data_IF_606370626544
#
_entry.id   IF_606370626544
#
_cell.length_a   1.000
_cell.length_b   1.000
_cell.length_c   1.000
_cell.angle_alpha   90.00
_cell.angle_beta   90.00
_cell.angle_gamma   90.00
#
_symmetry.space_group_name_H-M   'P 1'
#
loop_
_entity.id
_entity.type
_entity.pdbx_description
1 polymer ?
#
# COMPACT_ATOMS: atom_id res chain seq x y z
N UNK A 1 -34.12 -20.80 -50.84
CA UNK A 1 -35.42 -21.22 -52.12
C UNK A 1 -36.41 -21.62 -50.70
N UNK A 2 -37.51 -20.42 -51.38
CA UNK A 2 -38.57 -20.64 -50.23
C UNK A 2 -38.35 -19.55 -48.99
N UNK A 3 -39.19 -19.25 -48.40
CA UNK A 3 -40.59 -18.59 -48.68
C UNK A 3 -40.71 -17.14 -47.83
N UNK A 4 -41.59 -16.17 -48.45
CA UNK A 4 -41.87 -15.12 -48.33
C UNK A 4 -43.64 -15.10 -47.66
N UNK A 5 -43.50 -14.64 -46.67
CA UNK A 5 -45.12 -14.28 -46.22
C UNK A 5 -45.78 -14.81 -44.88
N UNK A 6 -46.82 -14.36 -44.35
CA UNK A 6 -47.85 -14.60 -42.97
C UNK A 6 -47.08 -13.84 -41.75
N UNK A 7 -47.89 -12.57 -41.48
CA UNK A 7 -48.96 -12.74 -41.40
C UNK A 7 -49.33 -11.00 -40.55
N UNK A 8 -50.17 -10.25 -40.73
CA UNK A 8 -50.53 -8.64 -40.72
C UNK A 8 -52.10 -9.18 -40.00
N UNK A 9 -52.26 -7.81 -39.10
CA UNK A 9 -53.48 -7.68 -37.87
C UNK A 9 -53.27 -7.91 -36.55
N UNK A 10 -53.37 -7.19 -35.57
CA UNK A 10 -54.53 -6.63 -35.41
C UNK A 10 -54.36 -4.73 -34.52
N UNK A 11 -54.81 -4.02 -35.29
CA UNK A 11 -55.08 -2.62 -34.65
C UNK A 11 -56.57 -2.74 -34.28
N UNK A 12 -56.80 -2.11 -32.85
CA UNK A 12 -57.81 -1.41 -32.88
C UNK A 12 -57.63 -0.89 -30.83
N UNK A 13 -57.51 0.46 -30.51
CA UNK A 13 -58.63 1.35 -29.93
C UNK A 13 -59.20 1.14 -28.97
N UNK A 14 -59.36 1.74 -27.97
CA UNK A 14 -59.42 3.07 -27.07
C UNK A 14 -58.76 3.40 -25.70
N UNK A 15 -58.12 4.12 -24.95
CA UNK A 15 -58.75 5.75 -25.22
C UNK A 15 -58.61 7.01 -23.65
N UNK A 16 -58.35 7.57 -23.34
CA UNK A 16 -58.60 8.52 -21.84
C UNK A 16 -57.80 7.56 -20.98
N UNK A 17 -57.28 8.65 -19.85
CA UNK A 17 -57.02 10.04 -20.00
C UNK A 17 -56.11 10.91 -19.99
N UNK A 18 -55.61 12.16 -20.50
CA UNK A 18 -54.66 12.93 -20.10
C UNK A 18 -55.56 14.28 -19.18
N UNK A 19 -55.08 14.88 -18.15
CA UNK A 19 -55.29 15.90 -17.11
C UNK A 19 -53.83 16.85 -16.80
N UNK A 20 -53.90 17.52 -17.61
CA UNK A 20 -52.41 18.73 -16.57
C UNK A 20 -52.90 19.37 -15.16
N UNK A 21 -51.77 19.86 -14.65
CA UNK A 21 -52.34 20.74 -14.68
C UNK A 21 -50.70 21.93 -14.33
N UNK A 22 -50.79 22.85 -14.71
CA UNK A 22 -49.12 23.77 -14.80
C UNK A 22 -49.52 24.69 -14.20
N UNK A 23 -48.87 25.55 -13.47
CA UNK A 23 -47.78 27.34 -12.94
C UNK A 23 -48.26 27.74 -11.45
N UNK A 24 -47.36 28.21 -11.15
CA UNK A 24 -47.10 29.58 -10.91
C UNK A 24 -45.11 29.34 -10.14
N UNK A 25 -44.53 30.22 -10.78
CA UNK A 25 -44.17 31.75 -11.03
C UNK A 25 -44.02 32.56 -9.66
N UNK A 26 -42.68 33.24 -9.68
CA UNK A 26 -42.74 34.17 -9.28
C UNK A 26 -41.79 34.67 -7.66
N UNK A 27 -40.54 34.95 -7.75
CA UNK A 27 -39.68 36.33 -7.17
C UNK A 27 -39.99 36.80 -5.17
N UNK A 28 -38.80 37.00 -4.75
CA UNK A 28 -38.26 38.00 -4.33
C UNK A 28 -36.79 38.30 -3.72
N UNK A 29 -36.04 39.23 -3.99
CA UNK A 29 -35.15 39.50 -4.39
C UNK A 29 -34.44 40.08 -2.75
N UNK A 30 -32.88 40.19 -2.45
CA UNK A 30 -32.36 41.36 -1.63
C UNK A 30 -32.30 41.28 -0.27
N UNK A 31 -31.03 40.45 -0.22
CA UNK A 31 -29.84 41.94 0.59
C UNK A 31 -28.76 41.49 0.88
N UNK A 32 -27.86 42.14 0.48
CA UNK A 32 -26.24 42.16 0.32
C UNK A 32 -25.75 43.07 1.61
N UNK A 33 -25.30 42.31 2.79
CA UNK A 33 -24.66 42.98 3.70
C UNK A 33 -22.84 43.55 3.18
N UNK A 34 -22.62 44.58 3.19
CA UNK A 34 -21.93 45.47 3.23
C UNK A 34 -21.35 45.57 4.59
N UNK A 35 -20.28 45.09 4.87
CA UNK A 35 -19.16 45.08 6.33
C UNK A 35 -18.11 46.42 5.62
N UNK A 36 -18.50 47.52 5.89
CA UNK A 36 -17.67 48.49 5.97
C UNK A 36 -16.16 48.42 7.18
N UNK A 37 -14.98 48.26 6.79
CA UNK A 37 -14.34 47.92 7.46
C UNK A 37 -13.39 49.24 7.42
N UNK A 38 -13.29 49.60 8.81
CA UNK A 38 -13.38 51.13 9.54
C UNK A 38 -11.47 51.57 9.69
N UNK A 39 -10.71 51.96 8.86
CA UNK A 39 -9.43 52.15 9.10
C UNK A 39 -9.32 53.30 10.45
N UNK A 40 -8.50 52.84 11.30
CA UNK A 40 -7.79 53.75 12.26
C UNK A 40 -6.44 53.13 11.71
N UNK A 41 -5.61 54.62 12.15
CA UNK A 41 -4.07 54.51 12.20
C UNK A 41 -3.24 54.28 13.65
N UNK A 42 -1.82 53.87 13.56
CA UNK A 42 -1.17 53.05 14.45
C UNK A 42 -1.03 53.92 15.41
N UNK A 43 -0.84 54.37 16.96
CA UNK A 43 -0.19 54.62 17.88
C UNK A 43 0.64 53.63 18.35
N UNK A 44 1.88 53.99 19.45
CA UNK A 44 2.83 53.42 19.52
C UNK A 44 2.50 52.67 20.99
N UNK A 45 3.22 51.68 21.19
CA UNK A 45 3.37 50.58 22.22
C UNK A 45 4.57 49.77 22.06
N UNK A 46 5.72 50.45 23.05
CA UNK A 46 6.33 49.69 23.87
C UNK A 46 7.12 48.62 24.41
N UNK A 47 8.05 48.72 24.22
CA UNK A 47 9.34 47.33 24.56
C UNK A 47 8.63 46.34 25.92
N UNK A 48 8.34 45.35 25.93
CA UNK A 48 8.46 44.25 26.94
C UNK A 48 9.02 42.98 26.45
N UNK A 49 10.18 42.30 27.13
CA UNK A 49 10.61 41.25 27.02
C UNK A 49 9.26 40.15 27.21
N UNK A 50 9.47 38.83 26.15
CA UNK A 50 8.87 37.77 26.80
C UNK A 50 9.64 36.95 27.50
N UNK A 51 8.57 35.99 28.27
CA UNK A 51 8.90 35.03 29.65
C UNK A 51 9.71 33.46 28.87
N UNK A 52 10.90 33.35 29.76
CA UNK A 52 11.37 32.02 29.25
C UNK A 52 10.60 31.04 29.71
N UNK A 53 10.00 30.57 29.09
CA UNK A 53 9.61 28.87 28.93
C UNK A 53 10.30 28.16 29.04
N UNK A 54 10.51 27.47 30.58
CA UNK A 54 11.21 26.41 30.20
C UNK A 54 10.65 24.51 29.83
N UNK A 55 10.19 24.53 28.92
CA UNK A 55 9.57 23.19 27.96
C UNK A 55 11.00 22.94 27.55
N UNK A 56 11.14 21.85 28.38
CA UNK A 56 11.92 20.27 28.01
C UNK A 56 11.46 19.88 26.93
N UNK A 57 11.28 20.17 25.32
CA UNK A 57 11.60 19.33 24.20
C UNK A 57 12.05 17.96 24.61
N UNK A 58 11.72 16.80 24.98
CA UNK A 58 12.69 15.69 24.14
C UNK A 58 12.30 15.30 22.88
N UNK A 59 12.70 16.00 22.01
CA UNK A 59 12.75 15.69 20.54
C UNK A 59 13.44 15.09 20.06
N UNK A 60 13.02 13.57 20.13
CA UNK A 60 14.23 12.60 19.47
C UNK A 60 14.24 12.89 17.96
N UNK A 61 14.31 13.91 17.36
CA UNK A 61 14.56 13.81 16.12
C UNK A 61 16.26 12.79 15.84
N UNK A 62 16.03 11.85 15.17
CA UNK A 62 17.50 10.72 14.75
C UNK A 62 18.00 11.89 13.76
N UNK A 63 19.32 12.58 13.95
CA UNK A 63 19.47 13.23 13.42
C UNK A 63 20.00 12.17 11.80
N UNK A 64 20.25 13.12 10.66
CA UNK A 64 21.17 12.16 9.41
C UNK A 64 22.32 11.53 9.45
N UNK A 65 23.25 12.39 10.84
CA UNK A 65 24.67 12.15 10.82
C UNK A 65 23.87 10.57 11.80
N UNK A 66 23.24 10.03 12.16
CA UNK A 66 22.83 8.97 12.96
C UNK A 66 22.46 7.75 12.02
N UNK A 67 21.79 7.94 11.04
CA UNK A 67 21.91 7.32 9.57
C UNK A 67 22.68 6.84 8.97
N UNK A 68 23.70 7.61 8.43
CA UNK A 68 24.59 7.37 7.78
C UNK A 68 26.15 6.79 8.85
N UNK A 69 26.18 7.44 9.97
CA UNK A 69 26.78 6.54 10.72
C UNK A 69 26.38 4.81 10.90
N UNK A 70 25.09 4.50 11.04
CA UNK A 70 24.37 3.18 11.59
C UNK A 70 24.78 2.68 9.93
N UNK A 71 24.38 3.18 8.71
CA UNK A 71 24.47 2.22 7.54
C UNK A 71 26.10 1.99 6.93
N UNK A 72 27.08 3.17 7.47
CA UNK A 72 28.54 2.96 7.72
C UNK A 72 28.69 1.38 8.27
N UNK A 73 28.20 1.02 9.77
CA UNK A 73 28.42 0.39 10.31
C UNK A 73 28.44 -1.11 9.95
N UNK A 74 26.52 -0.58 9.19
CA UNK A 74 26.02 -2.23 8.66
C UNK A 74 26.83 -2.72 7.21
N UNK A 75 27.51 -1.45 6.25
CA UNK A 75 27.76 -1.84 5.23
C UNK A 75 29.75 -2.43 5.69
N UNK A 76 30.15 -2.29 6.97
CA UNK A 76 31.38 -2.80 7.39
C UNK A 76 30.98 -4.16 8.11
N UNK A 77 30.09 -4.41 8.70
CA UNK A 77 29.44 -5.58 8.69
C UNK A 77 29.34 -6.80 7.27
N UNK A 78 28.68 -6.14 6.30
CA UNK A 78 28.38 -7.12 5.03
C UNK A 78 29.60 -7.37 4.34
N UNK A 79 30.96 -6.42 4.52
CA UNK A 79 32.51 -6.48 4.20
C UNK A 79 32.89 -7.69 5.22
N UNK A 80 32.72 -8.02 6.49
CA UNK A 80 33.01 -9.01 7.18
C UNK A 80 32.35 -10.29 6.67
N UNK A 81 31.11 -10.24 6.59
CA UNK A 81 30.62 -11.56 6.00
C UNK A 81 31.26 -12.18 5.26
N UNK A 82 31.30 -11.22 4.26
CA UNK A 82 31.77 -11.67 2.68
C UNK A 82 33.20 -12.32 3.32
N UNK A 83 34.37 -11.70 3.93
CA UNK A 83 35.55 -11.97 3.93
C UNK A 83 35.53 -13.38 4.75
N UNK A 84 34.66 -13.56 5.56
CA UNK A 84 34.54 -15.02 6.37
C UNK A 84 33.75 -15.96 5.52
N UNK A 85 33.51 -15.69 4.29
CA UNK A 85 32.29 -16.67 3.12
C UNK A 85 31.06 -16.69 3.11
N UNK A 86 30.49 -15.64 3.78
CA UNK A 86 28.86 -15.84 3.92
C UNK A 86 28.32 -14.75 3.17
N UNK A 87 27.09 -15.33 2.25
CA UNK A 87 26.52 -14.54 2.12
C UNK A 87 25.58 -13.69 2.33
N UNK A 88 25.67 -11.88 2.64
CA UNK A 88 24.55 -11.43 3.42
C UNK A 88 23.25 -11.11 2.43
N UNK A 89 23.66 -11.71 1.22
CA UNK A 89 21.97 -11.46 0.16
C UNK A 89 22.09 -12.51 -0.71
N UNK A 90 21.00 -13.97 0.14
CA UNK A 90 21.06 -15.09 -0.36
C UNK A 90 20.33 -14.87 -1.64
N UNK A 91 20.42 -15.95 -2.60
CA UNK A 91 19.72 -15.86 -3.63
C UNK A 91 18.39 -16.49 -3.76
N UNK A 92 18.55 -17.68 -2.44
CA UNK A 92 16.96 -18.51 -2.62
C UNK A 92 16.91 -19.07 -1.08
N UNK A 93 15.75 -19.07 -0.64
CA UNK A 93 15.66 -19.92 0.67
C UNK A 93 14.16 -20.83 0.37
N UNK A 94 14.15 -22.13 1.27
CA UNK A 94 13.07 -22.86 0.84
C UNK A 94 12.45 -23.03 2.17
N UNK A 95 11.12 -22.05 2.07
CA UNK A 95 10.21 -21.44 3.18
C UNK A 95 9.10 -22.81 2.62
N UNK A 96 9.03 -23.81 4.13
CA UNK A 96 7.53 -24.06 4.06
C UNK A 96 6.40 -24.05 5.03
N UNK A 97 6.36 -22.60 5.61
CA UNK A 97 5.30 -22.04 5.97
C UNK A 97 5.49 -21.02 5.96
N UNK A 98 4.00 -20.36 6.36
CA UNK A 98 4.06 -19.00 6.85
C UNK A 98 3.89 -18.57 8.51
N UNK A 99 4.17 -17.65 9.40
CA UNK A 99 3.59 -17.20 10.31
C UNK A 99 2.58 -17.50 10.90
N UNK A 100 1.32 -17.29 10.14
CA UNK A 100 0.48 -17.29 10.65
C UNK A 100 -0.55 -18.96 10.74
N UNK A 101 0.25 -19.77 9.57
CA UNK A 101 0.03 -21.15 9.28
C UNK A 101 0.55 -21.95 10.59
N UNK A 102 1.87 -21.31 11.32
CA UNK A 102 2.30 -22.12 12.08
C UNK A 102 1.22 -21.75 13.45
N UNK A 103 1.06 -20.16 14.21
CA UNK A 103 0.08 -19.75 15.21
C UNK A 103 -0.79 -20.56 14.74
N UNK A 104 -1.79 -20.86 13.84
CA UNK A 104 -2.71 -21.37 13.79
C UNK A 104 -2.79 -23.00 14.24
N UNK A 105 -1.72 -23.89 13.97
CA UNK A 105 -1.88 -25.16 13.29
C UNK A 105 -1.28 -25.77 15.42
N UNK A 106 -0.58 -24.99 15.48
CA UNK A 106 -0.08 -24.92 16.94
C UNK A 106 -0.40 -24.30 18.50
N UNK A 107 -1.90 -23.89 18.13
CA UNK A 107 -2.23 -23.24 19.22
C UNK A 107 -2.42 -24.20 19.87
N UNK A 108 -2.78 -25.94 20.00
CA UNK A 108 -2.75 -26.92 21.35
C UNK A 108 -1.56 -27.37 21.98
N UNK A 109 -0.37 -26.52 21.24
CA UNK A 109 0.57 -26.92 22.23
C UNK A 109 0.68 -26.30 23.85
N UNK A 110 1.30 -26.88 24.86
CA UNK A 110 1.05 -26.08 26.15
C UNK A 110 2.47 -25.38 26.73
N UNK A 111 2.54 -24.87 27.51
CA UNK A 111 3.71 -23.73 27.97
C UNK A 111 4.70 -24.62 28.51
N UNK A 112 5.80 -24.62 27.49
CA UNK A 112 7.20 -24.78 27.86
C UNK A 112 7.69 -26.27 26.81
N UNK A 113 6.42 -26.64 26.06
CA UNK A 113 6.28 -27.88 25.38
C UNK A 113 7.00 -27.78 24.00
N UNK A 114 8.09 -29.07 23.65
CA UNK A 114 8.84 -28.99 22.30
C UNK A 114 7.75 -29.91 21.15
N UNK A 115 7.33 -29.36 20.50
CA UNK A 115 7.36 -30.37 19.51
C UNK A 115 8.17 -30.82 18.29
N UNK A 116 9.01 -31.73 18.98
CA UNK A 116 10.32 -32.52 18.14
C UNK A 116 10.35 -32.71 16.67
N UNK A 117 9.14 -33.07 16.38
CA UNK A 117 8.84 -34.20 14.94
C UNK A 117 8.13 -32.79 13.85
N UNK A 118 7.84 -31.85 14.84
CA UNK A 118 7.73 -30.53 13.40
C UNK A 118 9.17 -30.25 12.99
N UNK A 119 9.24 -29.90 11.58
CA UNK A 119 10.43 -29.47 10.96
C UNK A 119 9.98 -28.01 10.14
N UNK A 120 10.20 -26.73 10.61
CA UNK A 120 9.56 -25.89 9.82
C UNK A 120 10.92 -25.12 9.39
N UNK A 121 10.33 -24.07 8.17
CA UNK A 121 11.23 -23.32 7.61
C UNK A 121 10.55 -22.23 7.35
N UNK A 122 10.93 -20.84 7.73
CA UNK A 122 10.51 -19.84 7.73
C UNK A 122 11.30 -18.53 7.45
N UNK A 123 10.61 -17.56 6.78
CA UNK A 123 11.34 -16.34 6.75
C UNK A 123 10.49 -14.94 6.76
N UNK A 124 11.16 -14.18 7.08
CA UNK A 124 10.81 -12.95 7.69
C UNK A 124 11.78 -11.90 7.77
N UNK A 125 11.26 -10.74 8.08
CA UNK A 125 11.63 -8.93 8.50
C UNK A 125 11.97 -9.64 9.91
N UNK A 126 13.34 -8.90 10.61
CA UNK A 126 13.39 -9.07 11.90
C UNK A 126 13.18 -7.79 12.67
N UNK A 127 11.69 -7.37 13.51
CA UNK A 127 11.46 -6.70 14.25
C UNK A 127 11.72 -6.14 15.20
N UNK A 128 12.19 -7.29 16.08
CA UNK A 128 12.30 -7.10 17.33
C UNK A 128 13.80 -8.03 17.63
N UNK A 129 14.36 -7.87 18.60
CA UNK A 129 15.84 -8.72 18.60
C UNK A 129 16.30 -8.41 20.27
N UNK A 130 16.66 -9.29 21.39
CA UNK A 130 17.29 -9.62 22.35
C UNK A 130 17.62 -10.03 22.69
N UNK A 131 18.64 -10.34 23.22
CA UNK A 131 20.20 -11.17 24.06
C UNK A 131 19.91 -11.11 25.17
N UNK A 132 20.51 -12.27 25.86
CA UNK A 132 20.64 -13.18 27.07
C UNK A 132 21.91 -13.70 27.47
N UNK A 133 23.25 -13.73 27.20
CA UNK A 133 24.09 -14.13 27.18
C UNK A 133 24.19 -15.68 26.58
N UNK A 134 23.42 -16.85 26.66
CA UNK A 134 23.98 -18.09 25.98
C UNK A 134 21.83 -18.19 24.80
N UNK A 135 21.10 -16.90 24.67
CA UNK A 135 19.99 -17.19 24.38
C UNK A 135 19.70 -15.95 23.85
N UNK A 136 19.09 -15.71 22.57
CA UNK A 136 18.65 -14.78 21.56
C UNK A 136 16.98 -15.17 20.97
N UNK A 137 16.93 -14.37 21.85
CA UNK A 137 14.82 -13.89 21.19
C UNK A 137 14.97 -12.95 20.01
N UNK A 138 14.41 -13.46 19.01
CA UNK A 138 14.14 -12.41 17.65
C UNK A 138 12.53 -12.62 17.20
N UNK A 139 11.80 -11.31 16.92
CA UNK A 139 10.50 -11.78 16.44
C UNK A 139 10.70 -11.39 14.75
N UNK A 140 10.32 -12.03 14.46
CA UNK A 140 10.06 -11.75 12.32
C UNK A 140 9.08 -11.86 12.17
N UNK A 141 8.47 -11.19 11.13
CA UNK A 141 7.61 -10.75 10.90
C UNK A 141 7.64 -11.02 9.17
N UNK A 142 6.46 -11.65 8.59
CA UNK A 142 6.14 -11.88 6.85
C UNK A 142 4.95 -11.25 6.77
N UNK A 143 4.52 -11.70 5.45
CA UNK A 143 3.16 -11.01 4.68
C UNK A 143 2.30 -11.58 6.15
N UNK A 144 2.26 -12.55 6.37
CA UNK A 144 0.68 -13.24 7.08
C UNK A 144 0.74 -12.69 8.59
N UNK A 145 2.13 -12.50 9.43
CA UNK A 145 1.99 -12.16 10.55
C UNK A 145 3.50 -11.91 11.53
N UNK A 146 3.62 -12.20 12.37
CA UNK A 146 4.53 -13.12 13.19
C UNK A 146 4.75 -14.06 14.04
N UNK A 147 5.85 -14.33 14.52
CA UNK A 147 6.56 -15.17 15.17
C UNK A 147 7.63 -15.24 15.93
N UNK A 148 7.85 -15.62 16.48
CA UNK A 148 9.14 -15.76 17.98
C UNK A 148 10.24 -16.77 17.39
N UNK A 149 11.70 -16.18 17.12
CA UNK A 149 12.82 -17.09 16.87
C UNK A 149 13.18 -17.49 18.46
N UNK A 150 13.27 -18.73 18.54
CA UNK A 150 13.98 -19.08 20.32
C UNK A 150 15.44 -19.83 19.26
N UNK A 151 16.36 -18.57 19.53
CA UNK A 151 17.60 -19.36 19.62
C UNK A 151 18.51 -19.13 20.43
N UNK A 152 19.17 -20.77 20.98
CA UNK A 152 19.49 -21.11 22.09
C UNK A 152 20.92 -21.19 21.52
N UNK A 153 22.26 -21.09 22.41
CA UNK A 153 23.58 -21.60 21.65
C UNK A 153 23.91 -23.19 21.60
N UNK A 154 23.19 -24.25 22.35
CA UNK A 154 23.42 -25.21 22.65
C UNK A 154 22.64 -26.27 20.93
N UNK A 155 21.34 -25.33 20.60
CA UNK A 155 20.75 -25.31 19.54
C UNK A 155 21.70 -24.90 18.01
N UNK A 156 22.49 -24.48 18.18
CA UNK A 156 23.56 -24.22 17.13
C UNK A 156 24.69 -24.12 16.91
N UNK A 157 25.43 -23.92 16.06
CA UNK A 157 26.70 -24.03 16.43
C UNK A 157 27.52 -22.90 16.69
N UNK A 158 28.95 -23.27 17.48
CA UNK A 158 29.26 -22.13 18.26
C UNK A 158 29.65 -20.94 17.02
N UNK A 159 30.33 -21.20 16.08
CA UNK A 159 30.16 -20.08 14.85
C UNK A 159 28.80 -19.74 14.50
N UNK A 160 27.60 -20.07 14.39
CA UNK A 160 26.14 -19.66 14.22
C UNK A 160 26.09 -18.75 15.36
N UNK A 161 26.07 -19.35 16.25
CA UNK A 161 25.62 -18.51 17.26
C UNK A 161 26.63 -17.28 17.66
N UNK A 162 27.57 -17.02 17.43
CA UNK A 162 28.78 -16.09 17.46
C UNK A 162 28.06 -14.98 16.38
N UNK A 163 28.27 -15.68 14.75
CA UNK A 163 27.48 -14.89 13.59
C UNK A 163 26.06 -14.19 14.22
N UNK A 164 25.14 -15.34 14.35
CA UNK A 164 23.86 -14.46 15.15
C UNK A 164 24.11 -13.30 15.93
N UNK A 165 25.06 -13.07 16.84
CA UNK A 165 24.90 -12.51 18.04
C UNK A 165 25.72 -10.75 17.02
N UNK A 166 27.10 -10.99 16.49
CA UNK A 166 27.41 -9.95 15.84
C UNK A 166 26.50 -9.65 15.08
N UNK A 167 26.31 -9.73 13.78
CA UNK A 167 26.09 -9.55 12.37
C UNK A 167 24.46 -9.27 12.33
N UNK A 168 23.71 -9.59 13.09
CA UNK A 168 21.79 -9.89 12.88
C UNK A 168 21.65 -8.58 13.62
N UNK A 169 21.09 -7.81 12.46
CA UNK A 169 20.41 -6.52 13.26
C UNK A 169 18.92 -6.52 13.06
N UNK A 170 18.12 -5.62 13.94
CA UNK A 170 16.56 -5.16 13.46
C UNK A 170 16.89 -4.49 12.01
N UNK A 171 15.48 -5.09 11.64
CA UNK A 171 15.06 -4.74 9.79
C UNK A 171 16.27 -6.10 8.92
N UNK A 172 16.92 -6.97 8.94
CA UNK A 172 17.37 -7.96 8.25
C UNK A 172 16.34 -8.66 7.99
N UNK A 173 16.16 -9.57 6.85
CA UNK A 173 15.68 -10.68 6.40
C UNK A 173 16.12 -11.57 6.72
N UNK A 174 15.71 -12.71 7.60
CA UNK A 174 16.46 -13.86 8.04
C UNK A 174 15.97 -15.07 7.54
N UNK A 175 16.18 -16.09 7.28
CA UNK A 175 15.21 -17.19 7.19
C UNK A 175 16.19 -18.22 8.42
N UNK A 176 15.22 -18.98 9.05
CA UNK A 176 15.15 -19.41 10.14
C UNK A 176 14.76 -21.14 10.16
N UNK A 177 15.49 -22.17 10.12
CA UNK A 177 14.81 -23.43 10.39
C UNK A 177 14.54 -24.26 11.74
N UNK A 178 14.19 -24.97 12.19
CA UNK A 178 13.85 -25.97 13.36
C UNK A 178 12.39 -26.58 13.78
N UNK A 179 12.64 -26.83 14.84
CA UNK A 179 11.18 -27.35 15.38
C UNK A 179 10.36 -26.07 16.03
N UNK A 180 9.04 -26.73 16.39
CA UNK A 180 8.15 -25.68 17.26
C UNK A 180 8.15 -25.92 18.50
N UNK A 181 8.33 -24.64 19.82
CA UNK A 181 8.48 -24.51 20.88
C UNK A 181 7.53 -23.42 21.35
N UNK A 182 6.37 -23.68 22.50
CA UNK A 182 5.58 -22.75 22.91
C UNK A 182 6.79 -22.47 24.33
N UNK A 183 7.33 -21.42 24.72
CA UNK A 183 7.69 -20.82 25.60
C UNK A 183 6.94 -21.13 26.83
N UNK A 184 7.80 -20.65 28.19
CA UNK A 184 7.00 -21.03 29.40
C UNK A 184 6.08 -20.00 29.65
N UNK A 185 6.32 -18.61 29.00
CA UNK A 185 5.38 -17.51 28.99
C UNK A 185 4.29 -17.90 27.96
N UNK A 186 3.87 -18.71 27.33
CA UNK A 186 2.84 -18.91 25.99
C UNK A 186 2.71 -18.31 24.74
N UNK A 187 4.29 -17.87 24.54
CA UNK A 187 4.63 -17.17 23.18
C UNK A 187 5.12 -18.43 22.11
N UNK A 188 4.37 -18.60 21.24
CA UNK A 188 4.58 -19.28 20.12
C UNK A 188 6.41 -19.16 19.69
N UNK A 189 7.13 -19.96 19.20
CA UNK A 189 8.62 -20.05 18.77
C UNK A 189 9.05 -21.01 18.06
N UNK A 190 9.70 -20.30 16.93
CA UNK A 190 10.66 -21.72 16.09
C UNK A 190 11.99 -21.85 17.00
N UNK A 191 11.75 -23.40 17.28
CA UNK A 191 13.49 -23.37 18.21
C UNK A 191 14.79 -23.54 16.94
N UNK A 192 15.23 -22.39 16.96
CA UNK A 192 16.14 -22.61 15.62
C UNK A 192 17.43 -23.47 15.76
N UNK A 193 17.53 -24.28 14.87
CA UNK A 193 18.40 -25.26 14.71
C UNK A 193 19.53 -24.65 13.75
N UNK A 194 18.95 -24.02 12.78
CA UNK A 194 19.80 -23.31 11.03
C UNK A 194 19.16 -22.41 10.82
N UNK A 195 19.59 -21.24 10.85
CA UNK A 195 19.66 -19.82 10.28
C UNK A 195 20.16 -19.37 9.08
N UNK A 196 19.65 -18.08 8.50
CA UNK A 196 20.36 -17.93 7.02
C UNK A 196 20.06 -16.08 7.09
N UNK A 197 21.16 -15.18 6.98
CA UNK A 197 20.69 -13.86 6.53
C UNK A 197 20.42 -13.81 4.89
N UNK A 198 19.36 -13.79 5.07
CA UNK A 198 18.69 -13.54 3.70
C UNK A 198 18.53 -12.39 2.85
N UNK A 199 18.91 -11.16 3.65
CA UNK A 199 19.10 -10.25 3.33
C UNK A 199 19.31 -8.73 4.23
N UNK A 200 20.84 -8.51 4.41
CA UNK A 200 21.12 -7.22 5.23
C UNK A 200 20.25 -6.01 5.34
N UNK A 201 19.79 -5.89 5.88
CA UNK A 201 19.58 -4.27 6.36
C UNK A 201 20.34 -2.94 6.46
N UNK A 202 20.34 -2.02 5.44
CA UNK A 202 21.91 -1.31 5.71
C UNK A 202 21.12 -0.03 6.56
N UNK A 203 19.63 0.53 6.53
CA UNK A 203 19.26 1.13 7.39
C UNK A 203 18.92 0.63 8.49
N UNK A 204 18.25 1.33 9.72
CA UNK A 204 17.54 1.25 10.93
C UNK A 204 16.41 1.37 10.28
N UNK A 205 15.38 0.54 11.18
CA UNK A 205 14.11 1.07 10.60
C UNK A 205 13.61 2.14 11.83
N UNK A 206 12.42 2.19 11.19
CA UNK A 206 11.86 3.87 12.13
C UNK A 206 11.26 3.46 13.62
N UNK A 207 11.30 4.76 14.70
CA UNK A 207 11.02 4.06 15.65
C UNK A 207 9.66 3.43 15.99
N UNK A 208 9.98 2.47 16.44
CA UNK A 208 8.45 1.88 16.96
C UNK A 208 7.54 2.70 17.77
N UNK A 209 7.72 3.64 18.73
CA UNK A 209 6.79 4.12 19.56
C UNK A 209 5.98 5.00 18.80
N UNK A 210 6.65 5.93 17.75
CA UNK A 210 5.89 6.86 17.06
C UNK A 210 5.32 6.57 16.21
N UNK A 211 5.76 5.11 15.74
CA UNK A 211 4.96 5.04 14.04
C UNK A 211 6.02 5.83 13.10
N UNK A 212 5.52 6.01 11.76
CA UNK A 212 6.09 6.70 11.16
C UNK A 212 4.52 8.01 10.84
N UNK A 213 4.78 9.00 11.25
CA UNK A 213 3.60 9.45 11.15
C UNK A 213 3.57 10.85 10.89
N UNK A 214 4.84 10.94 9.56
CA UNK A 214 5.30 12.42 8.96
C UNK A 214 4.11 11.69 7.29
N UNK A 215 3.46 12.49 7.03
CA UNK A 215 2.44 11.89 6.45
C UNK A 215 3.17 11.93 4.97
N UNK A 216 3.53 12.99 4.70
CA UNK A 216 4.86 13.13 3.35
C UNK A 216 5.77 11.90 3.18
N UNK A 217 6.74 11.73 4.55
CA UNK A 217 7.53 10.67 4.44
C UNK A 217 6.40 9.45 4.22
N UNK A 218 5.60 9.12 4.47
CA UNK A 218 4.85 8.06 4.43
C UNK A 218 4.49 7.69 2.95
N UNK A 219 4.09 8.80 2.15
CA UNK A 219 3.90 8.89 0.86
C UNK A 219 4.89 8.43 -0.08
N UNK A 220 5.88 9.24 0.75
CA UNK A 220 7.33 9.02 -0.73
C UNK A 220 8.08 7.45 -0.21
N UNK A 221 7.84 7.02 1.26
CA UNK A 221 9.06 5.98 1.62
C UNK A 221 7.22 4.94 1.94
N UNK A 222 6.72 4.45 0.95
CA UNK A 222 5.33 3.60 1.46
C UNK A 222 6.05 2.17 1.67
N UNK A 223 7.22 1.89 1.17
CA UNK A 223 8.08 0.57 1.99
C UNK A 223 8.19 0.45 3.05
N UNK A 224 8.33 1.79 3.70
CA UNK A 224 8.47 1.92 4.91
C UNK A 224 7.63 1.95 6.06
N UNK A 225 6.73 2.81 5.39
CA UNK A 225 5.00 3.43 5.61
C UNK A 225 4.27 1.30 6.34
N UNK A 226 4.23 0.94 5.14
CA UNK A 226 3.78 -0.76 5.35
C UNK A 226 4.54 -1.64 6.02
N UNK A 227 5.94 -1.08 6.79
CA UNK A 227 6.90 -1.93 7.84
C UNK A 227 6.34 -1.49 9.38
N UNK A 228 6.35 -0.26 9.52
CA UNK A 228 6.15 0.46 10.38
C UNK A 228 4.51 0.78 10.79
N UNK A 229 3.15 0.21 10.26
CA UNK A 229 2.02 0.64 9.95
C UNK A 229 1.54 -0.32 9.20
N UNK A 230 1.55 -1.84 9.72
CA UNK A 230 0.77 -3.03 8.68
C UNK A 230 -0.32 -3.29 8.43
N UNK A 231 -1.36 -2.36 8.66
CA UNK A 231 -3.20 -1.73 8.17
C UNK A 231 -2.85 -1.03 7.27
N UNK A 232 -1.84 -0.46 6.80
CA UNK A 232 -1.37 0.20 5.27
C UNK A 232 -1.39 -1.03 4.17
N UNK A 233 -1.03 -1.86 4.23
CA UNK A 233 -0.90 -3.40 3.60
C UNK A 233 -2.34 -3.65 3.38
N UNK A 234 -2.87 -3.34 4.41
CA UNK A 234 -4.56 -3.91 4.11
C UNK A 234 -5.32 -3.25 3.50
N UNK A 235 -5.61 -1.98 2.91
CA UNK A 235 -5.57 -1.14 2.15
C UNK A 235 -5.08 -1.62 1.09
N UNK A 236 -4.11 -1.35 0.51
CA UNK A 236 -3.78 -2.28 -0.91
C UNK A 236 -4.48 -3.35 -1.24
N UNK A 237 -4.30 -4.62 -0.21
CA UNK A 237 -5.31 -5.72 -0.30
C UNK A 237 -7.17 -5.47 -0.67
N UNK A 238 -7.63 -4.50 0.24
CA UNK A 238 -8.53 -3.82 0.58
C UNK A 238 -8.86 -3.48 -1.29
N UNK A 239 -8.13 -2.39 -1.53
CA UNK A 239 -8.48 -2.11 -2.54
C UNK A 239 -8.11 -2.79 -4.22
N UNK A 240 -7.30 -4.22 -4.05
CA UNK A 240 -7.35 -5.14 -5.27
C UNK A 240 -8.40 -5.75 -4.71
N UNK A 241 -9.12 -6.27 -3.38
CA UNK A 241 -10.29 -7.06 -3.68
C UNK A 241 -11.60 -6.09 -4.41
N UNK A 242 -11.58 -4.80 -3.97
CA UNK A 242 -12.51 -3.80 -4.41
C UNK A 242 -12.62 -4.34 -6.06
N UNK A 243 -11.63 -4.00 -6.54
CA UNK A 243 -11.39 -4.07 -8.31
C UNK A 243 -11.77 -5.37 -8.90
N UNK A 244 -11.23 -5.94 -8.42
CA UNK A 244 -11.44 -7.56 -8.46
C UNK A 244 -13.18 -7.89 -8.41
N UNK A 245 -13.62 -7.29 -7.45
CA UNK A 245 -15.31 -7.41 -7.47
C UNK A 245 -15.82 -6.80 -8.03
N UNK A 246 -15.26 -5.67 -8.69
CA UNK A 246 -15.76 -4.37 -9.66
C UNK A 246 -16.06 -5.58 -10.95
N UNK A 247 -14.85 -5.99 -11.19
CA UNK A 247 -14.64 -6.72 -12.60
C UNK A 247 -15.34 -8.20 -12.85
N UNK A 248 -15.83 -8.80 -11.54
CA UNK A 248 -16.66 -10.17 -11.48
C UNK A 248 -18.52 -9.48 -11.41
N UNK A 249 -18.54 -8.31 -11.13
CA UNK A 249 -19.83 -7.75 -10.86
C UNK A 249 -20.05 -7.34 -12.28
N UNK A 250 -19.09 -6.61 -12.77
CA UNK A 250 -19.56 -6.12 -14.73
C UNK A 250 -19.58 -7.76 -15.05
N UNK A 251 -18.18 -8.99 -15.05
CA UNK A 251 -18.56 -9.70 -15.50
C UNK A 251 -20.01 -10.19 -15.82
N UNK A 252 -20.73 -10.71 -14.22
CA UNK A 252 -22.09 -11.01 -14.29
C UNK A 252 -23.01 -10.37 -15.03
N UNK A 253 -23.12 -8.98 -15.46
CA UNK A 253 -23.85 -8.46 -15.62
C UNK A 253 -23.92 -8.03 -17.15
N UNK A 254 -22.85 -8.92 -18.30
CA UNK A 254 -22.21 -9.47 -19.64
C UNK A 254 -21.78 -8.32 -19.86
N UNK A 255 -20.84 -7.48 -19.35
CA UNK A 255 -19.68 -6.20 -20.29
C UNK A 255 -18.96 -7.05 -20.06
N UNK A 256 -17.96 -6.80 -21.58
CA UNK A 256 -17.05 -6.66 -22.26
C UNK A 256 -15.66 -6.14 -20.94
N UNK A 257 -14.90 -6.79 -20.73
CA UNK A 257 -13.69 -5.23 -20.38
C UNK A 257 -13.27 -5.24 -21.60
N UNK A 258 -12.77 -3.61 -21.62
CA UNK A 258 -11.61 -3.24 -22.94
C UNK A 258 -10.55 -2.66 -22.76
N UNK A 259 -9.48 -2.47 -23.34
CA UNK A 259 -8.31 -1.55 -23.00
C UNK A 259 -8.03 -0.77 -24.50
N UNK A 260 -8.61 0.84 -24.16
CA UNK A 260 -8.43 1.64 -24.88
C UNK A 260 -7.24 2.19 -24.97
N UNK A 261 -6.79 3.33 -26.48
CA UNK A 261 -5.58 3.94 -26.00
C UNK A 261 -5.71 5.03 -24.82
N UNK A 262 -4.33 5.01 -24.24
CA UNK A 262 -3.73 6.10 -23.38
C UNK A 262 -3.28 7.30 -23.96
N UNK A 263 -2.02 7.39 -24.60
CA UNK A 263 -2.01 7.95 -25.66
C UNK A 263 -2.50 8.61 -26.88
N UNK A 264 -2.86 9.79 -26.93
CA UNK A 264 -4.55 10.28 -27.84
C UNK A 264 -3.54 11.52 -28.89
N UNK A 265 -4.56 11.20 -29.98
CA UNK A 265 -3.85 12.35 -30.81
C UNK A 265 -4.60 13.97 -30.53
N UNK A 266 -5.83 13.66 -29.51
CA UNK A 266 -6.64 14.70 -29.11
C UNK A 266 -6.88 14.12 -27.52
N UNK A 267 -7.27 15.11 -26.59
CA UNK A 267 -7.95 14.53 -25.18
C UNK A 267 -9.28 15.35 -25.18
N UNK A 268 -9.83 14.21 -25.14
CA UNK A 268 -11.76 14.26 -25.11
C UNK A 268 -12.37 13.09 -24.32
N UNK A 269 -13.77 13.33 -23.56
CA UNK A 269 -14.34 12.99 -22.92
C UNK A 269 -14.66 13.22 -21.19
N UNK A 270 -13.55 14.66 -21.18
CA UNK A 270 -13.93 15.42 -19.91
C UNK A 270 -13.70 16.91 -19.91
N UNK A 271 -14.01 17.42 -18.64
CA UNK A 271 -13.54 18.45 -18.63
C UNK A 271 -12.25 19.10 -17.87
N UNK A 272 -10.77 18.55 -18.42
CA UNK A 272 -9.97 18.95 -17.47
C UNK A 272 -8.43 18.95 -18.14
N UNK A 273 -7.92 19.75 -18.03
CA UNK A 273 -6.60 19.76 -18.38
C UNK A 273 -5.64 18.51 -19.07
N UNK A 274 -5.01 18.52 -20.25
CA UNK A 274 -3.84 17.33 -20.55
C UNK A 274 -2.61 17.18 -19.84
N UNK A 275 -1.86 16.39 -19.91
CA UNK A 275 -0.62 16.16 -19.85
C UNK A 275 -0.21 15.78 -21.27
N UNK A 276 0.63 16.59 -22.01
CA UNK A 276 1.46 16.56 -23.24
C UNK A 276 2.82 15.89 -23.13
N UNK A 277 3.03 15.28 -24.56
CA UNK A 277 3.82 14.64 -24.37
C UNK A 277 4.62 14.57 -26.08
N UNK A 278 5.76 14.17 -26.50
CA UNK A 278 6.04 14.24 -27.43
C UNK A 278 6.24 13.25 -28.31
N UNK A 279 6.41 12.55 -29.28
CA UNK A 279 6.23 10.93 -30.46
C UNK A 279 6.99 11.40 -30.84
N UNK A 280 8.71 11.37 -30.73
CA UNK A 280 9.86 11.12 -31.66
C UNK A 280 9.76 10.85 -33.07
N UNK A 281 8.60 9.29 -33.28
CA UNK A 281 9.07 8.66 -34.48
C UNK A 281 8.24 9.31 -35.18
N UNK A 282 6.77 9.98 -34.66
CA UNK A 282 5.43 10.91 -35.48
C UNK A 282 6.04 12.18 -35.95
N UNK A 283 7.21 12.49 -35.05
CA UNK A 283 7.19 14.67 -34.61
C UNK A 283 5.83 14.92 -34.85
N UNK A 284 4.82 14.52 -33.36
CA UNK A 284 3.48 15.29 -33.26
C UNK A 284 3.54 15.02 -31.51
N UNK A 285 2.89 15.57 -31.21
CA UNK A 285 2.53 16.07 -29.88
C UNK A 285 0.96 14.97 -29.34
N UNK A 286 1.27 14.12 -29.08
CA UNK A 286 0.31 13.52 -27.87
C UNK A 286 -0.27 13.81 -26.54
N UNK A 287 -1.45 13.41 -26.09
CA UNK A 287 -1.84 13.44 -25.13
C UNK A 287 -2.34 12.63 -24.04
N UNK A 288 -2.12 12.66 -22.56
CA UNK A 288 -2.63 11.56 -21.74
C UNK A 288 -4.00 11.49 -21.83
N UNK A 289 -4.51 10.55 -22.06
CA UNK A 289 -6.36 10.66 -21.90
C UNK A 289 -6.69 11.40 -20.73
N UNK A 290 -7.72 11.84 -20.51
CA UNK A 290 -9.09 12.55 -19.21
C UNK A 290 -9.63 11.60 -19.01
N UNK A 291 -10.45 10.66 -20.07
CA UNK A 291 -11.28 9.73 -19.75
C UNK A 291 -11.41 8.79 -20.77
N UNK A 292 -11.93 7.56 -20.88
CA UNK A 292 -12.14 6.59 -21.37
C UNK A 292 -13.26 6.66 -22.40
N UNK A 293 -14.84 7.44 -21.80
CA UNK A 293 -15.78 7.45 -22.75
C UNK A 293 -15.89 7.62 -24.22
N UNK A 294 -14.69 8.47 -24.75
CA UNK A 294 -14.93 8.55 -26.11
C UNK A 294 -14.27 7.35 -27.10
N UNK A 295 -13.98 6.40 -26.68
CA UNK A 295 -13.30 4.87 -27.14
C UNK A 295 -14.61 4.15 -26.93
N UNK A 296 -14.86 4.08 -25.85
CA UNK A 296 -15.82 3.40 -25.68
C UNK A 296 -17.28 3.08 -26.38
N UNK A 297 -17.45 4.84 -26.78
CA UNK A 297 -18.66 4.77 -27.31
C UNK A 297 -17.95 4.50 -28.66
N UNK A 298 -16.66 4.56 -29.59
CA UNK A 298 -16.62 3.83 -31.20
C UNK A 298 -16.50 2.34 -30.58
N UNK A 299 -16.52 1.71 -29.75
CA UNK A 299 -16.85 0.25 -29.39
C UNK A 299 -18.20 0.00 -29.71
N UNK A 300 -19.36 0.56 -28.84
CA UNK A 300 -20.49 0.58 -29.14
C UNK A 300 -21.25 0.53 -31.19
N UNK A 301 -20.02 2.15 -31.27
CA UNK A 301 -20.42 1.86 -32.86
C UNK A 301 -19.96 0.73 -33.28
N UNK A 302 -18.59 0.06 -32.68
CA UNK A 302 -18.43 -1.32 -33.83
C UNK A 302 -19.10 -2.23 -33.73
N UNK A 303 -20.37 -2.01 -32.66
CA UNK A 303 -21.63 -3.31 -32.19
C UNK A 303 -21.11 -4.42 -30.95
N UNK A 304 -20.40 -3.53 -30.18
CA UNK A 304 -20.22 -4.07 -28.62
C UNK A 304 -21.10 -3.51 -27.97
N UNK A 305 -22.63 -4.04 -27.55
CA UNK A 305 -23.23 -4.03 -26.63
C UNK A 305 -23.48 -3.24 -24.93
N UNK A 306 -22.36 -3.90 -24.65
CA UNK A 306 -21.81 -3.68 -23.19
C UNK A 306 -20.52 -3.88 -23.17
N UNK A 307 -19.91 -2.38 -22.49
CA UNK A 307 -18.57 -2.43 -22.52
C UNK A 307 -18.20 -1.55 -21.41
N UNK A 308 -16.68 -1.81 -20.69
CA UNK A 308 -16.33 -0.85 -19.54
C UNK A 308 -14.65 -0.99 -19.87
N UNK A 309 -14.06 -0.09 -19.05
CA UNK A 309 -12.73 -0.17 -18.71
C UNK A 309 -12.48 0.00 -17.78
N UNK A 310 -11.61 -0.51 -16.89
CA UNK A 310 -10.84 -0.19 -15.12
C UNK A 310 -9.76 0.51 -15.47
N UNK A 311 -9.63 1.87 -15.56
CA UNK A 311 -7.81 2.22 -16.50
C UNK A 311 -7.58 3.72 -16.08
N UNK A 312 -6.13 3.62 -16.19
CA UNK A 312 -5.85 4.98 -15.70
C UNK A 312 -6.15 6.20 -16.58
N UNK A 313 -6.50 7.26 -15.67
CA UNK A 313 -6.43 8.44 -16.38
C UNK A 313 -5.53 9.76 -15.45
N UNK A 314 -5.49 10.21 -16.64
CA UNK A 314 -4.13 11.68 -16.35
C UNK A 314 -4.79 13.05 -16.19
N UNK A 315 -5.11 13.58 -15.35
CA UNK A 315 -5.50 15.12 -15.64
C UNK A 315 -4.46 16.13 -14.64
N UNK A 316 -3.69 17.09 -15.57
CA UNK A 316 -2.96 17.87 -15.03
C UNK A 316 -3.38 19.02 -14.46
N UNK A 317 -3.81 19.32 -12.66
CA UNK A 317 -4.60 19.82 -11.79
C UNK A 317 -3.86 19.86 -10.90
N UNK A 318 -4.30 20.69 -9.82
CA UNK A 318 -3.66 20.59 -8.35
C UNK A 318 -4.06 19.64 -7.43
N UNK A 319 -3.05 19.03 -6.84
CA UNK A 319 -3.41 18.22 -5.42
C UNK A 319 -3.78 18.46 -4.33
N UNK A 320 -4.72 17.28 -3.92
CA UNK A 320 -5.14 17.23 -3.01
C UNK A 320 -5.67 16.23 -1.98
N UNK A 321 -6.33 16.42 -0.78
CA UNK A 321 -6.45 15.07 -0.82
C UNK A 321 -7.92 14.13 -1.50
N UNK A 322 -8.04 14.22 -2.49
CA UNK A 322 -9.30 13.94 -2.98
C UNK A 322 -8.60 13.96 -4.43
N UNK A 323 -7.45 14.48 -5.07
CA UNK A 323 -7.32 14.61 -6.43
C UNK A 323 -5.84 14.46 -6.59
N UNK A 324 -5.57 13.59 -7.26
CA UNK A 324 -4.26 13.06 -7.55
C UNK A 324 -4.06 12.92 -8.96
N UNK A 325 -2.75 13.54 -9.54
CA UNK A 325 -2.61 13.99 -11.35
C UNK A 325 -3.32 12.61 -12.07
N UNK A 326 -2.86 11.21 -11.29
CA UNK A 326 -2.84 10.20 -11.93
C UNK A 326 -3.98 9.10 -10.95
N UNK A 327 -5.14 8.50 -11.46
CA UNK A 327 -5.91 7.97 -10.61
C UNK A 327 -6.85 7.33 -11.76
N UNK A 328 -7.08 6.07 -11.30
CA UNK A 328 -8.20 4.65 -11.80
C UNK A 328 -9.51 5.23 -12.02
N UNK A 329 -10.00 4.77 -12.92
CA UNK A 329 -11.80 5.14 -12.79
C UNK A 329 -12.08 4.01 -13.53
N UNK A 330 -13.30 3.72 -13.22
CA UNK A 330 -14.09 2.71 -14.05
C UNK A 330 -15.28 3.32 -15.35
N UNK A 331 -15.23 2.94 -16.40
CA UNK A 331 -16.43 3.76 -17.56
C UNK A 331 -17.38 2.94 -17.73
N UNK A 332 -18.14 2.88 -18.03
CA UNK A 332 -19.19 1.75 -18.70
C UNK A 332 -20.11 2.60 -19.60
N UNK A 333 -20.28 1.72 -20.57
CA UNK A 333 -21.19 2.14 -22.19
C UNK A 333 -21.79 0.99 -22.46
N UNK A 334 -23.36 1.32 -22.40
CA UNK A 334 -24.64 0.66 -23.23
C UNK A 334 -25.49 0.88 -24.38
#
# INVERSE_FOLDING_TARGET
>A
MEALRVWRASSNLLGFAASRAAAAAAASAGRAHRFHIRCCSPAAAATTKPPQDRRRRSASSSSTSDRDSIRAIRLKKVEELRGKGYEPYAYKWDRTHTTKELQERYTHLENGEVCTEASVSIAGRIVARRAFGKLVFMTIRDDSGTIQLYCEKDSLTEEQFEQLKAFIDVGDILGASGSIKKTEKGELSVYVSFFEILTKSLLPLPDKYHGLTDVDKRYRQRYIDMIANPEVADVFRTRAKVVSEIRKTMESFGFIEVETPVLQGEAGGAEARPFITHHNSLQRDLYLRIATELHLKRMLVGGLEKVYEIGRIFRNEGISTRHNPEFTTIELDV
#
